data_IF_175012285983
#
_entry.id   IF_175012285983
#
_cell.length_a   1.000
_cell.length_b   1.000
_cell.length_c   1.000
_cell.angle_alpha   90.00
_cell.angle_beta   90.00
_cell.angle_gamma   90.00
#
_symmetry.space_group_name_H-M   'P 1'
#
loop_
_entity.id
_entity.type
_entity.pdbx_description
1 polymer ?
#
# COMPACT_ATOMS: atom_id res chain seq x y z
N UNK A 1 -5.77 10.73 11.52
CA UNK A 1 -5.38 10.88 10.29
C UNK A 1 -3.86 10.31 10.14
N UNK A 2 -4.09 9.14 9.90
CA UNK A 2 -2.94 7.96 10.13
C UNK A 2 -2.64 7.67 9.04
N UNK A 3 -1.08 7.34 8.79
CA UNK A 3 -0.37 6.48 7.90
C UNK A 3 -0.36 5.51 7.51
N UNK A 4 -0.91 4.61 6.79
CA UNK A 4 -1.18 3.02 6.73
C UNK A 4 -0.71 2.19 5.30
N UNK A 5 -0.12 1.22 5.90
CA UNK A 5 0.38 0.43 4.86
C UNK A 5 -0.19 -0.82 4.32
N UNK A 6 -0.40 -0.93 2.99
CA UNK A 6 -1.05 -2.08 1.98
C UNK A 6 -0.30 -2.90 1.36
N UNK A 7 -0.54 -4.22 1.26
CA UNK A 7 0.27 -5.19 1.07
C UNK A 7 -0.06 -5.32 -0.53
N UNK A 8 1.64 -5.91 -0.71
CA UNK A 8 1.66 -5.65 -2.55
C UNK A 8 2.39 -6.91 -2.72
N UNK A 9 2.24 -7.45 -3.74
CA UNK A 9 3.10 -8.72 -4.10
C UNK A 9 3.43 -8.92 -5.68
N UNK A 10 3.77 -9.43 -6.39
CA UNK A 10 4.52 -9.88 -7.67
C UNK A 10 4.41 -11.43 -7.87
N UNK A 11 4.17 -11.75 -8.93
CA UNK A 11 4.13 -13.35 -9.39
C UNK A 11 4.54 -13.40 -10.90
N UNK A 12 5.91 -13.92 -10.57
CA UNK A 12 6.29 -13.91 -11.95
C UNK A 12 5.64 -15.00 -13.03
N UNK A 13 5.75 -14.11 -14.39
CA UNK A 13 5.14 -15.03 -15.13
C UNK A 13 5.93 -15.76 -16.27
N UNK A 14 5.20 -16.49 -16.76
CA UNK A 14 6.04 -17.68 -18.22
C UNK A 14 5.71 -16.35 -19.14
N UNK A 15 6.77 -16.63 -20.15
CA UNK A 15 6.36 -16.10 -21.29
C UNK A 15 5.33 -16.08 -22.08
N UNK A 16 4.97 -17.29 -22.23
CA UNK A 16 3.35 -17.25 -22.67
C UNK A 16 2.42 -17.00 -21.81
N UNK A 17 2.24 -17.27 -20.68
CA UNK A 17 1.45 -16.57 -19.35
C UNK A 17 1.19 -14.63 -19.86
N UNK A 18 2.78 -13.88 -20.22
CA UNK A 18 2.71 -13.08 -20.08
C UNK A 18 2.23 -12.55 -21.84
N UNK A 19 2.07 -13.34 -22.29
CA UNK A 19 1.59 -13.07 -23.74
C UNK A 19 0.09 -12.96 -23.68
N UNK A 20 -0.14 -14.04 -22.87
CA UNK A 20 -1.59 -13.64 -22.99
C UNK A 20 -2.80 -12.81 -21.80
N UNK A 21 -1.45 -12.16 -21.25
CA UNK A 21 -2.16 -11.19 -20.19
C UNK A 21 -1.72 -9.92 -20.00
N UNK A 22 -0.52 -9.57 -20.86
CA UNK A 22 -0.09 -8.09 -21.15
C UNK A 22 -1.04 -6.99 -21.66
N UNK A 23 -2.27 -7.32 -22.22
CA UNK A 23 -2.79 -6.75 -22.59
C UNK A 23 -3.80 -6.54 -21.84
N UNK A 24 -4.69 -7.21 -20.93
CA UNK A 24 -5.35 -7.30 -19.84
C UNK A 24 -5.50 -5.77 -19.26
N UNK A 25 -6.94 -5.15 -18.98
CA UNK A 25 -6.93 -3.97 -18.18
C UNK A 25 -6.64 -4.58 -17.27
N UNK A 26 -6.50 -3.36 -15.94
CA UNK A 26 -6.46 -3.27 -14.37
C UNK A 26 -7.98 -4.18 -13.89
N UNK A 27 -7.79 -5.00 -13.13
CA UNK A 27 -9.00 -5.31 -12.21
C UNK A 27 -9.04 -4.94 -11.37
N UNK A 28 -10.50 -4.19 -10.38
CA UNK A 28 -10.64 -3.65 -9.62
C UNK A 28 -11.54 -4.09 -8.66
N UNK A 29 -11.32 -4.99 -7.68
CA UNK A 29 -12.65 -5.18 -6.49
C UNK A 29 -12.94 -4.29 -5.46
N UNK A 30 -13.50 -3.45 -5.85
CA UNK A 30 -14.01 -2.35 -4.62
C UNK A 30 -14.49 -3.14 -3.31
N UNK A 31 -15.26 -3.91 -3.36
CA UNK A 31 -15.73 -4.66 -2.21
C UNK A 31 -14.21 -5.02 -1.00
N UNK A 32 -13.52 -6.12 -1.81
CA UNK A 32 -12.66 -6.51 -1.13
C UNK A 32 -10.96 -5.57 -1.53
N UNK A 33 -11.14 -4.72 -1.93
CA UNK A 33 -9.80 -3.84 -2.21
C UNK A 33 -8.80 -4.42 -3.07
N UNK A 34 -8.93 -5.53 -3.61
CA UNK A 34 -8.30 -5.89 -4.57
C UNK A 34 -8.04 -5.34 -6.06
N UNK A 35 -6.55 -5.33 -6.40
CA UNK A 35 -6.33 -4.55 -7.92
C UNK A 35 -5.03 -5.76 -8.37
N UNK A 36 -5.53 -6.40 -9.52
CA UNK A 36 -4.76 -6.74 -10.37
C UNK A 36 -4.29 -6.12 -11.51
N UNK A 37 -3.07 -5.42 -11.71
CA UNK A 37 -2.86 -4.52 -12.68
C UNK A 37 -2.05 -5.51 -13.85
N UNK A 38 -2.14 -4.58 -14.67
CA UNK A 38 -1.37 -5.67 -16.22
C UNK A 38 -0.19 -5.49 -15.89
N UNK A 39 1.10 -6.97 -16.19
CA UNK A 39 1.90 -7.26 -16.30
C UNK A 39 3.01 -6.18 -16.98
N UNK A 40 4.11 -6.03 -16.57
CA UNK A 40 4.97 -5.48 -16.87
C UNK A 40 6.71 -6.10 -16.96
N UNK A 41 7.09 -6.15 -17.62
CA UNK A 41 8.44 -7.25 -17.63
C UNK A 41 7.99 -8.88 -17.21
N UNK A 42 6.67 -9.42 -17.62
CA UNK A 42 6.24 -10.38 -16.82
C UNK A 42 6.50 -10.47 -15.39
N UNK A 43 6.38 -9.53 -14.86
CA UNK A 43 5.85 -9.84 -13.38
C UNK A 43 4.21 -8.86 -13.04
N UNK A 44 3.45 -10.19 -12.95
CA UNK A 44 1.68 -9.59 -12.42
C UNK A 44 2.23 -9.13 -10.93
N UNK A 45 1.58 -7.49 -11.14
CA UNK A 45 1.56 -7.09 -9.48
C UNK A 45 -0.09 -6.93 -8.80
N UNK A 46 0.15 -7.38 -8.08
CA UNK A 46 -1.11 -7.64 -6.75
C UNK A 46 -1.49 -6.72 -5.65
N UNK A 47 -2.54 -6.05 -5.81
CA UNK A 47 -2.22 -5.42 -3.99
C UNK A 47 -3.46 -5.58 -3.60
N UNK A 48 -4.10 -5.56 -2.12
CA UNK A 48 -4.90 -5.58 -1.46
C UNK A 48 -4.93 -4.06 -0.96
N UNK A 49 -6.25 -3.11 -0.93
CA UNK A 49 -6.69 -2.31 -0.23
C UNK A 49 -6.75 -2.37 1.41
N UNK A 50 -7.19 -3.49 1.91
CA UNK A 50 -8.50 -3.44 2.72
C UNK A 50 -7.43 -4.18 3.75
N UNK A 51 -7.64 -3.34 4.94
CA UNK A 51 -7.23 -3.73 6.39
C UNK A 51 -6.55 -2.89 6.46
N UNK A 52 -5.71 -1.72 6.04
CA UNK A 52 -4.51 -0.60 6.04
C UNK A 52 -4.22 -0.72 7.46
N UNK A 53 -2.65 -1.26 7.26
CA UNK A 53 -2.00 -1.61 8.52
C UNK A 53 -1.71 -0.32 9.03
N UNK A 54 -1.85 -0.19 10.52
CA UNK A 54 -0.78 0.93 11.47
C UNK A 54 0.34 0.83 11.87
N UNK A 55 1.54 0.87 12.52
CA UNK A 55 2.80 0.95 12.84
C UNK A 55 2.85 2.02 14.30
N UNK A 56 2.09 1.48 15.16
CA UNK A 56 1.44 2.62 16.16
C UNK A 56 3.02 2.61 17.04
N UNK A 57 3.72 4.05 17.16
CA UNK A 57 4.54 3.69 18.11
C UNK A 57 4.21 5.19 19.21
N UNK A 58 5.28 5.17 20.08
CA UNK A 58 5.16 6.65 21.07
C UNK A 58 6.45 7.43 20.51
N UNK A 59 6.42 8.67 20.15
CA UNK A 59 7.44 9.16 20.31
C UNK A 59 6.85 10.47 21.39
N UNK A 60 8.10 11.48 21.46
CA UNK A 60 8.09 12.78 22.06
C UNK A 60 6.78 13.96 21.38
N UNK A 61 6.12 14.69 21.21
CA UNK A 61 5.12 15.56 21.24
C UNK A 61 6.11 16.32 19.87
N UNK A 62 5.82 16.55 19.21
CA UNK A 62 6.71 17.12 17.46
C UNK A 62 6.72 18.99 18.45
N UNK A 63 5.74 19.55 19.25
CA UNK A 63 5.49 20.99 19.55
C UNK A 63 5.85 20.93 20.98
N UNK A 64 6.66 19.56 21.64
CA UNK A 64 7.49 19.60 22.53
C UNK A 64 6.58 20.57 24.11
N UNK A 65 5.85 20.74 23.89
CA UNK A 65 5.15 21.40 25.23
C UNK A 65 4.41 20.74 26.04
N UNK A 66 3.72 19.94 25.13
CA UNK A 66 2.07 19.43 25.66
C UNK A 66 2.74 18.06 26.59
N UNK A 67 2.83 17.79 27.69
CA UNK A 67 2.77 16.41 28.41
C UNK A 67 2.33 15.33 27.55
N UNK A 68 1.40 15.18 26.66
CA UNK A 68 1.11 14.17 25.82
C UNK A 68 1.16 13.33 25.11
N UNK A 69 1.50 12.13 25.22
CA UNK A 69 2.16 10.75 24.47
C UNK A 69 1.48 11.28 23.11
N UNK A 70 2.65 11.42 21.64
CA UNK A 70 2.00 11.30 20.62
C UNK A 70 2.10 9.71 20.27
N UNK A 71 0.92 9.27 19.49
CA UNK A 71 1.30 8.09 19.00
C UNK A 71 1.04 8.20 17.84
N UNK A 72 1.52 8.01 16.65
CA UNK A 72 1.35 8.23 15.49
C UNK A 72 1.58 6.72 14.70
N UNK A 73 1.12 6.43 13.59
CA UNK A 73 1.50 5.32 12.33
C UNK A 73 2.96 5.63 11.79
N UNK A 74 3.96 4.98 12.34
CA UNK A 74 5.20 5.62 11.80
C UNK A 74 5.95 4.43 10.65
N UNK A 75 6.12 5.15 9.88
CA UNK A 75 6.78 4.14 8.45
C UNK A 75 8.07 3.76 8.08
N UNK A 76 7.64 2.05 7.91
CA UNK A 76 8.81 1.29 7.55
C UNK A 76 8.87 1.20 6.36
N UNK A 77 10.07 0.99 5.67
CA UNK A 77 10.50 1.67 4.46
C UNK A 77 11.53 0.58 4.27
N UNK A 78 12.15 -0.16 3.31
CA UNK A 78 13.03 -0.18 3.07
C UNK A 78 14.68 -0.16 3.70
N UNK A 79 14.77 1.40 4.07
CA UNK A 79 15.96 1.61 4.70
C UNK A 79 16.12 1.08 6.08
N UNK A 80 15.02 0.68 6.46
CA UNK A 80 14.22 0.77 8.15
C UNK A 80 14.52 -1.11 7.71
N UNK A 81 14.13 -1.36 7.32
CA UNK A 81 13.86 -3.14 7.25
C UNK A 81 14.22 -3.67 6.03
N UNK A 82 14.90 -3.12 5.63
CA UNK A 82 15.75 -4.05 4.45
C UNK A 82 15.12 -4.14 3.25
N UNK A 83 15.63 -4.98 2.27
CA UNK A 83 15.26 -4.84 0.84
C UNK A 83 14.13 -5.79 0.79
N UNK A 84 13.85 -7.21 1.50
CA UNK A 84 12.85 -7.83 1.47
C UNK A 84 11.64 -7.75 2.80
N UNK A 85 10.67 -7.81 3.01
CA UNK A 85 9.61 -7.34 3.60
C UNK A 85 8.53 -8.29 2.86
N UNK A 86 7.98 -9.02 4.23
CA UNK A 86 6.73 -10.50 4.01
C UNK A 86 5.80 -9.72 4.38
N UNK A 87 4.37 -10.33 3.47
CA UNK A 87 3.72 -9.77 3.82
C UNK A 87 2.73 -10.87 5.48
N UNK A 88 1.77 -10.22 5.87
CA UNK A 88 1.08 -10.65 7.15
C UNK A 88 0.51 -11.69 6.33
N UNK A 89 0.31 -13.09 7.05
CA UNK A 89 -0.67 -14.07 6.72
C UNK A 89 -1.96 -13.97 6.35
N UNK A 90 -2.43 -13.21 6.85
CA UNK A 90 -3.51 -12.35 6.95
C UNK A 90 -3.75 -11.96 5.47
N UNK A 91 -3.26 -10.64 5.55
CA UNK A 91 -3.19 -10.21 3.67
C UNK A 91 -2.62 -11.36 2.64
N UNK A 92 -1.96 -11.93 2.67
CA UNK A 92 -1.75 -12.99 1.87
C UNK A 92 -2.49 -13.84 1.70
N UNK A 93 -3.26 -14.07 2.42
CA UNK A 93 -4.54 -15.50 2.28
C UNK A 93 -5.84 -14.49 1.80
N UNK A 94 -5.68 -13.29 1.91
CA UNK A 94 -7.26 -12.48 1.63
C UNK A 94 -6.55 -12.26 -0.11
N UNK A 95 -5.31 -11.98 -0.83
CA UNK A 95 -4.79 -11.60 -2.10
C UNK A 95 -5.54 -13.26 -2.49
N UNK A 96 -4.90 -14.27 -2.07
CA UNK A 96 -5.15 -15.71 -2.94
C UNK A 96 -6.63 -15.90 -2.58
N UNK A 97 -7.54 -16.04 -1.89
CA UNK A 97 -8.72 -16.22 -2.23
C UNK A 97 -9.16 -15.12 -3.34
N UNK A 98 -9.00 -14.07 -3.15
CA UNK A 98 -9.56 -12.88 -4.60
C UNK A 98 -8.92 -13.21 -5.77
N UNK A 99 -7.70 -13.97 -6.15
CA UNK A 99 -7.08 -14.27 -7.03
C UNK A 99 -7.87 -16.17 -7.44
N UNK A 100 -8.48 -16.38 -6.60
CA UNK A 100 -9.02 -18.22 -6.80
C UNK A 100 -10.52 -17.43 -7.85
N UNK A 101 -11.16 -16.58 -7.47
CA UNK A 101 -12.26 -15.88 -8.29
C UNK A 101 -11.67 -15.25 -9.40
N UNK A 102 -10.84 -14.28 -9.67
CA UNK A 102 -10.74 -12.92 -10.87
C UNK A 102 -10.04 -14.07 -11.79
N UNK A 103 -8.31 -14.66 -11.18
CA UNK A 103 -7.31 -15.32 -11.81
C UNK A 103 -7.13 -16.24 -11.15
N UNK A 104 -6.90 -17.56 -11.37
CA UNK A 104 -7.03 -18.85 -10.37
C UNK A 104 -5.81 -19.63 -11.03
N UNK A 105 -5.55 -19.71 -11.93
CA UNK A 105 -3.85 -19.40 -12.48
C UNK A 105 -2.61 -19.18 -11.37
N UNK A 106 -3.03 -17.85 -11.03
CA UNK A 106 -2.39 -17.06 -10.08
C UNK A 106 -2.34 -17.68 -8.77
N UNK A 107 -3.61 -17.99 -8.16
CA UNK A 107 -3.74 -17.90 -6.94
C UNK A 107 -2.96 -18.52 -6.05
N UNK A 108 -2.22 -20.43 -6.32
CA UNK A 108 -1.71 -20.73 -5.54
C UNK A 108 0.17 -20.43 -6.23
N UNK A 109 0.17 -19.47 -6.89
CA UNK A 109 1.94 -19.57 -7.71
C UNK A 109 2.44 -18.70 -6.35
N UNK A 110 4.02 -19.00 -6.28
CA UNK A 110 4.80 -18.05 -5.43
C UNK A 110 5.10 -16.78 -5.47
N UNK A 111 5.01 -16.20 -4.67
CA UNK A 111 5.17 -14.86 -4.44
C UNK A 111 6.59 -14.22 -4.63
N UNK A 112 7.25 -14.32 -6.19
CA UNK A 112 8.73 -13.60 -6.48
C UNK A 112 8.57 -12.83 -5.92
N UNK A 113 8.29 -11.29 -5.56
CA UNK A 113 8.73 -10.55 -4.13
C UNK A 113 7.58 -9.54 -3.50
N UNK A 114 7.13 -9.37 -2.31
CA UNK A 114 6.45 -8.82 -1.45
C UNK A 114 6.78 -7.39 -0.93
N UNK A 115 6.20 -6.61 -0.48
CA UNK A 115 6.53 -5.22 -0.22
C UNK A 115 4.96 -4.63 0.39
N UNK A 116 5.49 -3.73 1.43
CA UNK A 116 4.40 -2.50 1.96
C UNK A 116 4.45 -1.31 1.22
N UNK A 117 3.34 -0.68 1.00
CA UNK A 117 3.36 0.70 0.92
C UNK A 117 2.95 1.55 1.55
N UNK A 118 3.42 2.68 2.10
CA UNK A 118 2.52 3.47 2.91
C UNK A 118 1.82 4.66 2.42
N UNK A 119 0.54 4.85 2.67
CA UNK A 119 -0.24 6.23 2.05
C UNK A 119 -0.70 6.80 3.60
N UNK A 120 -0.94 8.03 3.03
CA UNK A 120 -2.17 8.51 3.58
C UNK A 120 -3.25 9.37 2.97
N UNK A 121 -4.59 9.16 3.84
CA UNK A 121 -5.35 9.42 3.63
C UNK A 121 -5.87 10.35 4.48
N UNK A 122 -6.31 11.69 3.87
CA UNK A 122 -7.20 12.74 4.93
C UNK A 122 -8.43 12.30 5.51
N UNK A 123 -8.95 13.35 6.22
CA UNK A 123 -10.69 13.34 6.75
C UNK A 123 -11.56 13.07 6.03
N UNK A 124 -11.07 13.25 4.83
CA UNK A 124 -12.31 13.65 3.45
C UNK A 124 -11.52 13.40 2.38
N UNK A 125 -11.01 12.52 2.15
CA UNK A 125 -9.85 12.22 1.12
C UNK A 125 -9.72 13.11 0.28
N UNK A 126 -9.02 14.29 0.54
CA UNK A 126 -8.71 15.18 -0.79
C UNK A 126 -6.97 15.90 -0.44
N UNK A 127 -6.54 16.52 -0.92
CA UNK A 127 -5.38 16.64 -1.20
C UNK A 127 -4.94 17.60 0.34
N UNK A 128 -4.04 17.92 0.74
CA UNK A 128 -3.62 18.82 1.61
C UNK A 128 -2.91 19.63 1.03
N UNK A 129 -3.15 20.95 0.36
CA UNK A 129 -2.43 21.84 -0.24
C UNK A 129 -2.65 23.39 0.24
N UNK A 130 -2.25 23.64 1.54
CA UNK A 130 -2.18 24.69 1.61
C UNK A 130 -0.75 25.32 2.66
N UNK A 131 -0.71 26.79 2.62
CA UNK A 131 0.04 27.58 3.67
C UNK A 131 -0.22 27.27 5.20
N UNK A 132 1.00 27.13 5.90
CA UNK A 132 0.83 26.82 7.37
C UNK A 132 0.38 28.30 7.71
N UNK A 133 -0.37 27.94 8.69
CA UNK A 133 -1.16 29.29 9.60
C UNK A 133 -0.16 29.38 10.16
N UNK A 134 0.77 28.82 10.94
CA UNK A 134 1.68 29.46 12.01
C UNK A 134 3.19 29.83 11.60
N UNK A 135 3.43 29.18 10.13
CA UNK A 135 4.55 29.60 9.68
C UNK A 135 4.44 30.08 8.17
N UNK A 136 4.79 31.63 8.54
CA UNK A 136 4.55 32.36 7.13
C UNK A 136 5.63 31.77 5.88
N UNK A 137 5.69 31.78 4.76
CA UNK A 137 6.05 31.03 3.79
C UNK A 137 6.14 29.41 3.92
N UNK A 138 5.94 28.37 4.68
CA UNK A 138 6.03 27.63 4.70
C UNK A 138 4.33 26.76 4.23
N UNK A 139 5.22 26.51 2.73
CA UNK A 139 3.37 25.27 2.10
C UNK A 139 3.16 24.05 2.32
N UNK A 140 2.26 23.32 2.21
CA UNK A 140 2.11 22.07 2.49
C UNK A 140 1.67 21.38 1.42
N UNK A 141 2.32 20.28 0.93
CA UNK A 141 1.72 19.58 -0.07
C UNK A 141 1.59 17.99 0.06
N UNK A 142 0.80 17.62 0.71
CA UNK A 142 0.67 15.99 0.66
C UNK A 142 -1.13 15.46 1.41
N UNK A 143 -0.82 14.42 1.99
CA UNK A 143 -2.34 13.34 1.98
C UNK A 143 -2.93 13.34 0.57
N UNK A 144 -1.88 12.29 -0.30
CA UNK A 144 -2.29 11.84 -1.56
C UNK A 144 -3.52 10.97 -1.81
N UNK A 145 -3.70 10.83 -0.08
CA UNK A 145 -5.63 10.21 -0.30
C UNK A 145 -6.02 9.12 -1.27
N UNK A 146 -4.80 8.03 -1.23
CA UNK A 146 -5.13 7.15 -2.18
C UNK A 146 -5.10 7.59 -3.72
N UNK A 147 -5.05 8.27 -4.39
CA UNK A 147 -5.55 8.89 -6.03
C UNK A 147 -4.87 9.30 -6.12
N UNK A 148 -3.68 10.41 -5.62
CA UNK A 148 -2.50 10.91 -6.37
C UNK A 148 -1.64 10.15 -6.95
#
# INVERSE_FOLDING_TARGET
>A
MEAQAVGIEYIQLTAEKYEAYKDNACHTNLATGVNVFTPIGRLLKVLRRSGGMCNSITLPHPDGEVEEEYRPSYLRTVVDDGVEQYLSLEIEAGIRDELREIAPDFAERPFAKTKYCWLKQTTDVEFLICQNPRYEGFQIATGGSLHA
#
